data_IF_329776605274
#
_entry.id   IF_329776605274
#
_cell.length_a   1.000
_cell.length_b   1.000
_cell.length_c   1.000
_cell.angle_alpha   90.00
_cell.angle_beta   90.00
_cell.angle_gamma   90.00
#
_symmetry.space_group_name_H-M   'P 1'
#
loop_
_entity.id
_entity.type
_entity.pdbx_description
1 polymer ?
#
# COMPACT_ATOMS: atom_id res chain seq x y z
N UNK A 1 47.96 15.92 28.59
CA UNK A 1 47.23 17.49 27.73
C UNK A 1 47.28 16.93 26.26
N UNK A 2 46.76 16.26 25.28
CA UNK A 2 46.72 16.44 24.00
C UNK A 2 44.94 15.72 23.46
N UNK A 3 44.74 16.53 22.33
CA UNK A 3 43.51 16.90 21.57
C UNK A 3 42.89 15.76 20.96
N UNK A 4 41.57 16.16 20.34
CA UNK A 4 41.13 15.41 19.23
C UNK A 4 39.94 16.02 19.24
N UNK A 5 39.56 17.32 18.33
CA UNK A 5 38.54 18.05 18.17
C UNK A 5 37.96 17.12 17.12
N UNK A 6 36.58 16.87 16.94
CA UNK A 6 35.12 16.11 16.40
C UNK A 6 35.29 16.92 14.78
N UNK A 7 35.30 16.80 13.75
CA UNK A 7 35.19 17.18 12.79
C UNK A 7 33.43 17.33 12.20
N UNK A 8 32.93 18.12 12.56
CA UNK A 8 31.64 18.60 12.12
C UNK A 8 30.91 18.34 10.21
N UNK A 9 30.87 17.56 10.01
CA UNK A 9 30.34 17.07 8.74
C UNK A 9 29.27 17.67 8.18
N UNK A 10 29.18 19.05 7.51
CA UNK A 10 28.30 19.92 7.01
C UNK A 10 27.36 19.03 5.67
N UNK A 11 26.33 18.60 5.33
CA UNK A 11 25.92 17.84 4.39
C UNK A 11 25.67 19.22 3.58
N UNK A 12 26.26 19.27 2.34
CA UNK A 12 25.95 19.82 0.66
C UNK A 12 24.76 19.48 0.45
N UNK A 13 23.86 20.39 -0.22
CA UNK A 13 22.43 20.20 -0.58
C UNK A 13 22.75 18.94 -1.96
N UNK A 14 22.11 18.33 -1.96
CA UNK A 14 22.24 17.17 -3.08
C UNK A 14 21.26 17.55 -4.21
N UNK A 15 22.13 18.08 -4.94
CA UNK A 15 21.17 18.60 -6.15
C UNK A 15 21.41 17.91 -7.51
N UNK A 16 20.97 16.95 -7.48
CA UNK A 16 20.61 15.93 -8.38
C UNK A 16 20.03 16.25 -10.02
N UNK A 17 20.60 17.16 -10.57
CA UNK A 17 19.96 17.53 -11.95
C UNK A 17 20.00 16.25 -13.09
N UNK A 18 19.38 15.67 -13.03
CA UNK A 18 19.05 14.49 -14.32
C UNK A 18 18.10 14.96 -15.47
N UNK A 19 18.73 15.86 -16.56
CA UNK A 19 17.83 16.01 -17.36
C UNK A 19 18.40 14.43 -18.40
N UNK A 20 16.84 13.62 -17.99
CA UNK A 20 16.94 12.51 -18.95
C UNK A 20 15.44 13.36 -19.95
N UNK A 21 16.06 13.43 -21.15
CA UNK A 21 14.81 14.04 -22.66
C UNK A 21 14.26 12.92 -22.58
N UNK A 22 13.07 12.82 -21.94
CA UNK A 22 11.43 12.06 -22.17
C UNK A 22 11.01 12.47 -23.30
N UNK A 23 11.39 11.29 -23.97
CA UNK A 23 10.27 10.91 -25.24
C UNK A 23 8.80 10.93 -24.79
N UNK A 24 8.17 11.88 -25.25
CA UNK A 24 6.23 11.46 -25.12
C UNK A 24 6.00 10.78 -25.22
N UNK A 25 5.80 9.48 -25.26
CA UNK A 25 4.67 8.45 -25.68
C UNK A 25 3.61 9.04 -24.98
N UNK A 26 2.53 9.29 -25.84
CA UNK A 26 0.94 9.32 -25.21
C UNK A 26 0.13 8.60 -24.44
N UNK A 27 1.09 7.89 -23.30
CA UNK A 27 0.87 7.21 -22.26
C UNK A 27 -0.55 7.37 -21.81
N UNK A 28 -1.48 7.18 -22.18
CA UNK A 28 -2.75 6.92 -21.38
C UNK A 28 -2.70 5.92 -20.67
N UNK A 29 -3.08 6.92 -19.36
CA UNK A 29 -2.42 6.41 -17.81
C UNK A 29 -4.11 5.74 -17.59
N UNK A 30 -4.10 4.05 -17.37
CA UNK A 30 -4.98 2.99 -17.61
C UNK A 30 -5.82 3.03 -16.46
N UNK A 31 -7.00 4.16 -16.20
CA UNK A 31 -7.78 4.22 -15.20
C UNK A 31 -8.65 2.91 -14.76
N UNK A 32 -8.13 3.09 -13.75
CA UNK A 32 -8.75 1.48 -12.68
C UNK A 32 -10.28 1.48 -12.31
N UNK A 33 -10.88 0.95 -12.86
CA UNK A 33 -12.17 0.74 -12.61
C UNK A 33 -12.81 0.69 -10.84
N UNK A 34 -13.84 1.50 -10.27
CA UNK A 34 -14.61 1.07 -9.15
C UNK A 34 -16.00 0.36 -9.45
N UNK A 35 -15.92 -0.67 -8.81
CA UNK A 35 -17.19 -1.24 -9.41
C UNK A 35 -18.16 -1.30 -7.42
N UNK A 36 -19.35 -1.14 -7.59
CA UNK A 36 -20.75 -1.44 -6.10
C UNK A 36 -20.57 -2.74 -6.19
N UNK A 37 -20.42 -3.42 -5.44
CA UNK A 37 -21.15 -4.62 -4.68
C UNK A 37 -22.43 -4.95 -4.36
N UNK A 38 -23.20 -3.98 -4.81
CA UNK A 38 -25.09 -3.62 -4.64
C UNK A 38 -25.29 -4.50 -5.87
N UNK A 39 -24.77 -3.82 -6.99
CA UNK A 39 -24.51 -4.08 -8.03
C UNK A 39 -24.72 -5.40 -8.28
N UNK A 40 -24.07 -6.21 -7.94
CA UNK A 40 -23.78 -7.76 -8.00
C UNK A 40 -25.10 -8.40 -7.05
N UNK A 41 -25.59 -7.78 -5.96
CA UNK A 41 -26.38 -8.39 -5.15
C UNK A 41 -27.90 -8.21 -5.94
N UNK A 42 -28.25 -6.97 -6.52
CA UNK A 42 -29.25 -7.29 -7.45
C UNK A 42 -29.40 -7.78 -9.33
N UNK A 43 -30.32 -8.37 -9.26
CA UNK A 43 -30.10 -9.47 -10.66
C UNK A 43 -30.10 -8.95 -11.83
N UNK A 44 -30.68 -7.57 -11.64
CA UNK A 44 -30.91 -6.73 -13.00
C UNK A 44 -29.15 -6.12 -13.65
N UNK A 45 -28.65 -5.57 -12.51
CA UNK A 45 -27.17 -4.88 -12.32
C UNK A 45 -25.93 -6.18 -12.66
N UNK A 46 -26.25 -7.21 -12.29
CA UNK A 46 -25.42 -7.82 -11.90
C UNK A 46 -24.42 -8.41 -13.31
N UNK A 47 -25.21 -9.23 -14.73
CA UNK A 47 -24.60 -9.05 -15.53
C UNK A 47 -23.58 -7.78 -16.30
N UNK A 48 -24.01 -6.73 -16.11
CA UNK A 48 -23.32 -5.37 -15.67
C UNK A 48 -21.99 -5.57 -15.64
N UNK A 49 -22.21 -5.52 -13.80
CA UNK A 49 -21.27 -6.13 -12.77
C UNK A 49 -20.03 -6.79 -13.42
N UNK A 50 -20.57 -7.86 -13.80
CA UNK A 50 -19.65 -9.20 -13.82
C UNK A 50 -18.78 -8.57 -15.33
N UNK A 51 -19.36 -8.08 -16.25
CA UNK A 51 -18.50 -8.03 -17.57
C UNK A 51 -17.63 -6.63 -17.04
N UNK A 52 -18.09 -5.84 -16.43
CA UNK A 52 -16.56 -4.68 -16.16
C UNK A 52 -15.34 -5.24 -15.18
N UNK A 53 -16.10 -6.62 -14.16
CA UNK A 53 -14.88 -7.08 -13.63
C UNK A 53 -14.13 -7.47 -14.56
N UNK A 54 -14.60 -8.72 -15.41
CA UNK A 54 -13.67 -9.14 -16.18
C UNK A 54 -12.42 -8.46 -16.93
N UNK A 55 -13.56 -7.53 -17.25
CA UNK A 55 -12.72 -6.35 -18.58
C UNK A 55 -11.27 -6.05 -17.56
N UNK A 56 -11.68 -5.60 -16.19
CA UNK A 56 -11.16 -4.87 -15.03
C UNK A 56 -10.12 -5.94 -15.19
N UNK A 57 -10.02 -6.79 -14.79
CA UNK A 57 -8.96 -8.07 -14.96
C UNK A 57 -8.35 -8.62 -15.71
N UNK A 58 -8.42 -8.34 -16.86
CA UNK A 58 -8.43 -8.90 -18.41
C UNK A 58 -7.29 -7.94 -18.88
N UNK A 59 -7.43 -6.59 -18.73
CA UNK A 59 -6.89 -5.00 -19.09
C UNK A 59 -5.62 -4.87 -17.76
N UNK A 60 -6.31 -4.50 -16.55
CA UNK A 60 -5.52 -3.83 -15.97
C UNK A 60 -5.08 -5.10 -14.49
N UNK A 61 -5.72 -6.05 -14.48
CA UNK A 61 -5.48 -6.87 -13.45
C UNK A 61 -5.94 -6.56 -11.99
N UNK A 62 -6.71 -5.66 -12.61
CA UNK A 62 -7.59 -4.81 -10.73
C UNK A 62 -8.70 -4.15 -10.92
N UNK A 63 -9.57 -3.70 -10.18
CA UNK A 63 -10.01 -2.96 -9.26
C UNK A 63 -10.85 -2.28 -7.93
N UNK A 64 -11.21 -1.61 -7.63
CA UNK A 64 -11.92 -1.24 -6.77
C UNK A 64 -13.35 -1.84 -6.34
N UNK A 65 -13.44 -1.81 -5.33
CA UNK A 65 -14.95 -2.32 -5.11
C UNK A 65 -15.55 -1.05 -4.08
N UNK A 66 -16.77 -0.44 -3.67
CA UNK A 66 -17.59 0.29 -2.91
C UNK A 66 -18.69 -0.55 -2.46
N UNK A 67 -19.62 -0.28 -1.59
CA UNK A 67 -20.73 -0.46 -1.03
C UNK A 67 -20.88 -2.13 -0.47
N UNK A 68 -19.17 -2.17 -0.02
CA UNK A 68 -19.19 -3.44 0.40
C UNK A 68 -19.55 -4.22 1.64
N UNK A 69 -20.92 -3.35 2.30
CA UNK A 69 -21.05 -2.92 3.73
C UNK A 69 -20.19 -3.40 4.67
N UNK A 70 -19.13 -2.65 5.01
CA UNK A 70 -17.49 -2.92 5.86
C UNK A 70 -18.15 -1.62 6.25
N UNK A 71 -18.54 -1.22 7.62
CA UNK A 71 -18.48 0.12 8.07
C UNK A 71 -17.17 0.69 8.11
N UNK A 72 -17.03 2.05 8.25
CA UNK A 72 -15.41 2.81 8.31
C UNK A 72 -15.05 2.97 9.19
N UNK A 73 -16.18 3.10 9.93
CA UNK A 73 -14.91 2.71 11.65
C UNK A 73 -14.32 1.61 12.05
N UNK A 74 -15.33 0.52 11.18
CA UNK A 74 -14.38 -1.11 11.51
C UNK A 74 -12.99 -0.80 10.65
N UNK A 75 -12.57 0.12 9.90
CA UNK A 75 -11.27 -0.10 9.40
C UNK A 75 -10.70 1.34 9.64
N UNK A 76 -11.32 1.80 10.19
CA UNK A 76 -10.67 3.17 10.72
C UNK A 76 -10.21 2.66 12.66
N UNK A 77 -10.69 1.73 12.90
CA UNK A 77 -10.40 0.54 13.96
C UNK A 77 -9.05 0.28 13.86
N UNK A 78 -9.48 -0.83 12.99
CA UNK A 78 -8.05 -1.94 12.41
C UNK A 78 -6.86 -1.18 12.09
N UNK A 79 -6.90 -0.15 10.90
CA UNK A 79 -5.70 1.26 11.07
C UNK A 79 -5.09 1.66 11.80
N UNK A 80 -6.28 2.10 13.22
CA UNK A 80 -5.72 2.56 14.34
C UNK A 80 -4.30 1.17 15.33
N UNK A 81 -4.88 0.08 15.35
CA UNK A 81 -4.57 -1.37 16.08
C UNK A 81 -3.27 -1.35 14.77
N UNK A 82 -3.12 -1.30 13.70
CA UNK A 82 -1.84 -1.46 12.90
C UNK A 82 -0.94 -0.91 13.18
N UNK A 83 -0.97 1.09 13.30
CA UNK A 83 -0.48 1.81 13.70
C UNK A 83 0.13 2.00 15.01
N UNK A 84 -0.89 1.79 15.86
CA UNK A 84 0.08 1.69 17.73
C UNK A 84 0.48 0.19 17.99
N UNK A 85 0.52 -1.27 16.49
CA UNK A 85 1.47 -2.04 16.80
C UNK A 85 2.47 -1.76 16.13
N UNK A 86 2.76 -0.73 14.99
CA UNK A 86 4.12 -0.45 14.32
C UNK A 86 4.77 0.93 15.17
N UNK A 87 4.24 1.02 16.05
CA UNK A 87 4.53 1.66 16.70
C UNK A 87 5.29 1.55 18.00
N UNK A 88 5.43 0.08 18.40
CA UNK A 88 5.53 -0.42 19.26
C UNK A 88 7.61 -0.92 18.85
N UNK A 89 8.37 -0.34 20.14
CA UNK A 89 10.01 -0.51 19.85
C UNK A 89 10.06 -1.85 19.06
N UNK A 90 11.38 -2.37 18.33
CA UNK A 90 11.70 -3.42 17.50
C UNK A 90 11.69 -4.14 18.24
N UNK A 91 12.60 -4.25 19.27
CA UNK A 91 12.41 -5.46 20.52
C UNK A 91 10.92 -6.07 20.73
N UNK A 92 10.30 -5.31 20.83
CA UNK A 92 8.96 -5.89 21.26
C UNK A 92 8.33 -6.57 19.82
N UNK A 93 8.30 -5.79 18.62
CA UNK A 93 8.02 -6.38 17.52
C UNK A 93 8.81 -7.67 17.02
N UNK A 94 9.77 -7.96 17.79
CA UNK A 94 10.96 -9.27 17.17
C UNK A 94 10.65 -10.32 18.08
N UNK A 95 9.86 -10.22 19.11
CA UNK A 95 9.22 -11.27 19.69
C UNK A 95 8.72 -12.04 18.97
N UNK A 96 7.57 -11.35 17.98
CA UNK A 96 6.33 -12.11 16.78
C UNK A 96 7.23 -12.23 15.18
N UNK A 97 8.68 -12.65 15.51
CA UNK A 97 9.06 -12.68 14.11
C UNK A 97 8.47 -14.07 13.37
N UNK A 98 8.60 -14.09 12.04
CA UNK A 98 7.91 -15.08 11.40
C UNK A 98 8.73 -16.38 11.19
N UNK A 99 9.54 -15.98 11.88
CA UNK A 99 10.76 -17.23 11.57
C UNK A 99 10.68 -18.36 13.46
N UNK A 100 9.53 -17.60 14.35
CA UNK A 100 9.44 -18.23 15.39
C UNK A 100 7.80 -18.89 15.11
N UNK A 101 7.33 -18.78 13.95
CA UNK A 101 5.90 -19.74 13.86
C UNK A 101 5.94 -20.69 12.71
N UNK A 102 5.43 -21.82 13.36
CA UNK A 102 5.11 -22.59 12.24
C UNK A 102 4.20 -22.70 11.19
N UNK A 103 3.34 -21.26 11.29
CA UNK A 103 2.84 -21.17 10.40
C UNK A 103 2.71 -19.78 9.18
N UNK A 104 4.41 -19.53 9.54
CA UNK A 104 4.82 -17.84 9.18
C UNK A 104 3.38 -17.12 9.16
N UNK A 105 3.21 -16.99 10.54
CA UNK A 105 2.38 -15.92 11.35
C UNK A 105 3.25 -14.80 11.75
N UNK A 106 3.30 -13.25 11.53
CA UNK A 106 4.50 -12.90 13.18
C UNK A 106 5.16 -11.70 12.17
N UNK A 107 5.42 -10.61 12.90
CA UNK A 107 6.26 -9.40 12.46
C UNK A 107 7.03 -10.03 11.15
N UNK A 108 7.78 -9.46 9.60
CA UNK A 108 8.49 -9.71 8.82
C UNK A 108 8.65 -8.27 8.84
N UNK A 109 10.70 -8.29 9.27
CA UNK A 109 11.70 -7.00 8.90
C UNK A 109 11.64 -6.95 7.49
N UNK A 110 11.56 -5.64 7.19
CA UNK A 110 11.47 -5.88 5.48
C UNK A 110 12.87 -5.27 5.22
#
# INVERSE_FOLDING_TARGET
MSAAVAPSIAQAPFTSSFTTKRNSVTSTTPKVKTLSLEDFHNRETRPRFLREMRESLMEIGTFYIKDHGISTAMTAGAMKTVQEYFALPLEEKKKMLIGNSRHFRGYKLM
#
